data_IF_892285726395
#
_entry.id   IF_892285726395
#
_cell.length_a   1.000
_cell.length_b   1.000
_cell.length_c   1.000
_cell.angle_alpha   90.00
_cell.angle_beta   90.00
_cell.angle_gamma   90.00
#
_symmetry.space_group_name_H-M   'P 1'
#
loop_
_entity.id
_entity.type
_entity.pdbx_description
1 polymer ?
#
# COMPACT_ATOMS: atom_id res chain seq x y z
N UNK A 1 -25.26 -12.27 -12.97
CA UNK A 1 -25.15 -13.36 -12.40
C UNK A 1 -24.24 -13.44 -11.48
N UNK A 2 -24.69 -12.86 -9.98
CA UNK A 2 -23.45 -12.80 -9.06
C UNK A 2 -23.62 -14.01 -8.59
N UNK A 3 -22.94 -15.32 -9.05
CA UNK A 3 -22.29 -16.33 -7.92
C UNK A 3 -21.95 -16.28 -6.60
N UNK A 4 -22.84 -16.22 -5.74
CA UNK A 4 -21.93 -16.55 -4.14
C UNK A 4 -20.68 -16.75 -4.44
N UNK A 5 -19.52 -16.21 -4.44
CA UNK A 5 -18.67 -17.01 -3.75
C UNK A 5 -18.29 -16.72 -2.72
N UNK A 6 -18.23 -18.32 -2.43
CA UNK A 6 -18.44 -18.96 -0.83
C UNK A 6 -16.98 -19.14 -0.63
N UNK A 7 -16.40 -17.74 -0.83
CA UNK A 7 -14.99 -17.33 -0.13
C UNK A 7 -14.51 -17.61 0.88
N UNK A 8 -15.29 -18.25 1.74
CA UNK A 8 -14.87 -18.68 3.63
C UNK A 8 -13.26 -19.34 3.24
N UNK A 9 -12.84 -17.90 3.66
CA UNK A 9 -11.32 -18.32 4.36
C UNK A 9 -10.52 -19.34 4.30
N UNK A 10 -10.21 -19.41 2.60
CA UNK A 10 -9.05 -19.76 2.26
C UNK A 10 -7.72 -19.29 2.69
N UNK A 11 -7.01 -19.52 4.07
CA UNK A 11 -5.66 -18.84 4.59
C UNK A 11 -5.58 -17.91 4.85
N UNK A 12 -6.91 -17.31 5.28
CA UNK A 12 -6.94 -15.96 6.00
C UNK A 12 -6.48 -15.81 7.45
N UNK A 13 -6.30 -16.42 8.12
CA UNK A 13 -5.47 -16.75 9.07
C UNK A 13 -4.20 -16.79 8.91
N UNK A 14 -3.90 -17.42 8.20
CA UNK A 14 -2.31 -17.69 7.63
C UNK A 14 -1.45 -16.34 7.32
N UNK A 15 -2.68 -15.32 6.39
CA UNK A 15 -1.97 -14.04 6.22
C UNK A 15 -2.51 -13.26 7.22
N UNK A 16 -3.36 -12.94 8.25
CA UNK A 16 -2.89 -12.48 9.29
C UNK A 16 -1.99 -12.97 10.12
N UNK A 17 -1.93 -14.01 10.12
CA UNK A 17 -0.42 -14.55 10.93
C UNK A 17 0.87 -13.71 10.45
N UNK A 18 1.20 -13.45 9.11
CA UNK A 18 2.05 -13.02 8.42
C UNK A 18 2.55 -11.64 8.04
N UNK A 19 0.93 -11.20 8.42
CA UNK A 19 0.81 -9.63 7.57
C UNK A 19 -0.14 -9.02 8.30
N UNK A 20 0.08 -7.26 8.65
CA UNK A 20 -1.02 -6.64 8.72
C UNK A 20 -2.04 -6.18 7.58
N UNK A 21 -3.16 -6.73 7.28
CA UNK A 21 -4.12 -5.87 6.07
C UNK A 21 -4.88 -5.09 6.21
N UNK A 22 -5.20 -4.19 5.43
CA UNK A 22 -6.44 -2.96 6.10
C UNK A 22 -6.84 -2.06 4.54
N UNK A 23 -7.91 -2.40 4.89
CA UNK A 23 -8.53 -1.33 3.12
C UNK A 23 -8.71 0.04 3.63
N UNK A 24 -8.52 0.37 2.14
CA UNK A 24 -8.28 2.19 2.14
C UNK A 24 -8.71 2.55 1.17
N UNK A 25 -9.81 3.76 1.26
CA UNK A 25 -10.60 4.44 -0.15
C UNK A 25 -9.95 5.96 0.26
N UNK A 26 -10.15 6.19 -1.58
CA UNK A 26 -9.92 7.58 -1.97
C UNK A 26 -10.94 7.87 -2.75
N UNK A 27 -11.45 9.31 -2.95
CA UNK A 27 -12.58 10.11 -4.07
C UNK A 27 -11.88 10.91 -4.70
N UNK A 28 -11.84 10.86 -5.78
CA UNK A 28 -11.47 11.63 -7.19
C UNK A 28 -11.73 13.09 -6.71
N UNK A 29 -12.51 13.57 -6.51
CA UNK A 29 -13.50 14.74 -6.33
C UNK A 29 -12.89 15.82 -5.08
N UNK A 30 -12.40 15.09 -4.10
CA UNK A 30 -11.88 15.55 -3.21
C UNK A 30 -10.02 15.72 -3.14
N UNK A 31 -9.82 14.50 -3.77
CA UNK A 31 -8.16 14.24 -4.03
C UNK A 31 -7.48 13.34 -2.39
N UNK A 32 -8.34 13.45 -1.86
CA UNK A 32 -8.45 12.76 -0.30
C UNK A 32 -8.31 11.34 -0.26
N UNK A 33 -7.36 10.69 0.51
CA UNK A 33 -7.01 8.99 0.16
C UNK A 33 -6.98 9.04 1.93
N UNK A 34 -8.35 8.08 2.82
CA UNK A 34 -8.68 7.99 3.75
C UNK A 34 -8.64 6.32 4.13
N UNK A 35 -7.49 6.49 5.29
CA UNK A 35 -6.19 5.18 5.35
C UNK A 35 -7.36 4.34 6.83
N UNK A 36 -7.11 3.03 7.28
CA UNK A 36 -6.89 2.84 8.50
C UNK A 36 -5.75 3.05 9.45
N UNK A 37 -6.07 2.68 11.03
CA UNK A 37 -5.19 3.05 12.04
C UNK A 37 -4.11 2.31 11.84
N UNK A 38 -3.45 1.07 11.45
CA UNK A 38 -2.83 0.32 10.80
C UNK A 38 -1.99 1.07 9.50
N UNK A 39 -2.26 1.55 8.77
CA UNK A 39 -1.85 2.18 7.27
C UNK A 39 -1.82 3.58 7.64
N UNK A 40 -2.14 4.34 8.47
CA UNK A 40 -1.58 5.67 8.98
C UNK A 40 -0.49 5.89 9.44
N UNK A 41 -0.26 4.61 10.91
CA UNK A 41 0.89 4.40 11.63
C UNK A 41 1.86 3.57 10.75
N UNK A 42 1.79 2.60 10.11
CA UNK A 42 2.77 2.11 9.10
C UNK A 42 3.27 3.20 7.97
N UNK A 43 2.57 3.94 7.70
CA UNK A 43 3.11 4.83 6.75
C UNK A 43 3.51 5.96 7.28
N UNK A 44 3.66 6.18 9.07
CA UNK A 44 4.58 7.65 9.62
C UNK A 44 3.10 8.69 9.83
N UNK A 45 2.10 8.39 8.92
CA UNK A 45 1.53 9.95 9.03
C UNK A 45 0.61 10.05 10.02
N UNK A 46 0.20 11.46 10.62
CA UNK A 46 -0.27 12.11 11.96
C UNK A 46 -1.55 11.73 11.81
N UNK A 47 -2.37 11.51 10.28
CA UNK A 47 -3.68 11.93 10.07
C UNK A 47 -4.14 10.10 8.90
N UNK A 48 -5.14 9.62 9.74
CA UNK A 48 -5.77 8.93 8.32
C UNK A 48 -6.57 9.55 6.95
N UNK A 49 -6.38 10.98 6.96
CA UNK A 49 -6.77 11.32 5.71
C UNK A 49 -5.20 12.03 5.34
N UNK A 50 -4.98 11.88 3.62
CA UNK A 50 -3.60 12.27 3.22
C UNK A 50 -4.22 12.35 1.83
N UNK A 51 -3.29 13.44 1.13
CA UNK A 51 -3.06 13.51 -0.29
C UNK A 51 -2.22 12.15 -1.08
N UNK A 52 -2.61 11.69 -2.10
CA UNK A 52 -1.54 10.71 -2.82
C UNK A 52 -0.03 11.50 -2.61
N UNK A 53 0.05 12.37 -3.04
CA UNK A 53 1.75 12.90 -3.13
C UNK A 53 1.97 13.11 -1.59
N UNK A 54 1.19 13.22 -0.31
CA UNK A 54 1.56 12.40 0.73
C UNK A 54 1.91 11.08 1.39
N UNK A 55 0.97 10.21 0.74
CA UNK A 55 1.53 8.96 0.64
C UNK A 55 2.85 7.91 0.18
N UNK A 56 2.47 9.00 -1.57
CA UNK A 56 4.02 8.43 -2.49
C UNK A 56 5.05 8.91 -1.87
N UNK A 57 5.57 9.80 -0.89
CA UNK A 57 6.30 10.22 -0.19
C UNK A 57 6.63 9.42 0.98
N UNK A 58 5.83 8.77 1.75
CA UNK A 58 6.54 7.45 2.16
C UNK A 58 7.33 6.05 1.89
N UNK A 59 6.84 6.03 -0.05
CA UNK A 59 7.86 4.75 -0.47
C UNK A 59 9.26 5.03 -0.82
N UNK A 60 9.53 3.91 -1.71
CA UNK A 60 11.27 4.48 -1.97
C UNK A 60 10.91 4.93 -2.96
N UNK A 61 12.20 5.79 -3.22
CA UNK A 61 11.91 6.84 -4.62
C UNK A 61 12.09 6.90 -5.49
N UNK A 62 12.86 5.31 -5.97
CA UNK A 62 12.53 4.87 -7.25
C UNK A 62 11.08 4.42 -7.42
N UNK A 63 10.76 4.30 -6.66
CA UNK A 63 9.40 3.38 -7.21
C UNK A 63 7.87 4.48 -7.34
N UNK A 64 8.17 5.58 -7.18
CA UNK A 64 7.37 6.58 -6.54
C UNK A 64 6.30 6.92 -7.96
N UNK A 65 7.29 7.25 -9.11
CA UNK A 65 6.87 7.56 -10.55
C UNK A 65 6.16 6.20 -11.01
N UNK A 66 6.82 5.17 -11.02
CA UNK A 66 5.49 4.04 -11.43
C UNK A 66 4.28 3.66 -10.65
N UNK A 67 4.41 3.84 -9.26
CA UNK A 67 3.59 3.70 -8.18
C UNK A 67 1.97 5.00 -8.78
N UNK A 68 2.44 6.61 -9.11
CA UNK A 68 2.08 7.98 -9.14
C UNK A 68 1.05 7.41 -11.08
N UNK A 69 1.83 6.68 -11.96
CA UNK A 69 1.62 6.36 -12.74
C UNK A 69 0.39 5.38 -12.76
N UNK A 70 -0.07 4.41 -11.94
CA UNK A 70 -1.17 3.64 -11.65
C UNK A 70 -2.22 4.54 -10.93
N UNK A 71 -2.01 4.97 -10.30
CA UNK A 71 -3.15 5.88 -9.44
C UNK A 71 -3.70 7.06 -10.64
N UNK A 72 -3.03 7.59 -11.42
CA UNK A 72 -3.17 8.54 -12.63
C UNK A 72 -4.16 7.63 -13.59
N UNK A 73 -3.90 6.49 -13.84
CA UNK A 73 -4.14 5.57 -14.82
C UNK A 73 -5.72 5.05 -14.36
N UNK A 74 -6.02 5.06 -13.12
CA UNK A 74 -6.78 4.95 -12.11
C UNK A 74 -7.81 5.87 -12.33
N UNK A 75 -7.11 7.39 -11.98
CA UNK A 75 -8.37 8.36 -12.14
C UNK A 75 -8.98 8.55 -13.64
N UNK A 76 -8.09 8.32 -14.48
CA UNK A 76 -8.59 8.12 -15.96
C UNK A 76 -10.15 7.27 -16.80
N UNK A 77 -9.35 5.74 -16.08
CA UNK A 77 -9.77 5.24 -16.59
C UNK A 77 -10.47 3.98 -15.43
N UNK A 78 -11.56 3.57 -15.21
CA UNK A 78 -11.65 2.28 -14.70
C UNK A 78 -11.07 1.17 -14.61
N UNK A 79 -9.68 0.89 -13.47
CA UNK A 79 -9.28 0.18 -13.78
C UNK A 79 -8.82 -0.78 -12.08
N UNK A 80 -8.47 -1.85 -12.26
CA UNK A 80 -7.50 -2.35 -11.46
C UNK A 80 -6.11 -2.35 -11.17
N UNK A 81 -5.23 -1.93 -10.23
CA UNK A 81 -3.91 -1.76 -10.36
C UNK A 81 -3.50 -2.64 -8.79
N UNK A 82 -1.96 -3.04 -9.40
CA UNK A 82 -1.48 -3.42 -7.50
C UNK A 82 -0.07 -2.80 -8.05
N UNK A 83 0.79 -2.90 -6.93
CA UNK A 83 1.81 -2.70 -6.62
C UNK A 83 3.05 -3.10 -5.10
N UNK A 84 3.98 -3.16 -5.15
CA UNK A 84 5.18 -3.45 -4.62
C UNK A 84 5.66 -2.74 -3.93
N UNK A 85 6.40 -2.25 -3.20
CA UNK A 85 7.06 -1.02 -2.38
C UNK A 85 7.60 -1.45 -0.94
N UNK A 86 8.62 -0.65 -0.91
CA UNK A 86 8.75 -0.65 0.98
C UNK A 86 8.70 0.94 1.23
N UNK A 87 7.81 1.18 2.20
CA UNK A 87 8.18 2.42 3.01
C UNK A 87 9.59 2.66 4.08
N UNK A 88 9.76 4.01 3.45
CA UNK A 88 11.14 4.23 4.05
C UNK A 88 10.89 5.00 5.84
N UNK A 89 10.83 3.98 6.89
CA UNK A 89 10.53 4.50 7.94
C UNK A 89 11.57 5.62 8.42
N UNK A 90 11.66 6.79 9.28
CA UNK A 90 12.89 7.49 10.01
C UNK A 90 13.87 6.94 10.99
N UNK A 91 13.45 5.64 11.35
CA UNK A 91 14.29 5.25 12.34
C UNK A 91 15.49 4.03 11.40
N UNK A 92 15.41 4.36 9.91
CA UNK A 92 16.08 3.41 9.05
C UNK A 92 15.92 1.70 8.79
N UNK A 93 14.46 1.27 9.04
CA UNK A 93 13.89 0.20 9.24
C UNK A 93 13.11 0.46 7.83
N UNK A 94 13.17 -0.44 6.98
CA UNK A 94 12.19 -0.60 6.15
C UNK A 94 10.61 -1.57 5.92
N UNK A 95 10.00 -0.60 5.73
CA UNK A 95 8.70 -2.23 5.85
C UNK A 95 7.71 -2.21 4.47
N UNK A 96 8.24 -3.89 4.36
CA UNK A 96 7.41 -3.76 2.92
C UNK A 96 6.13 -3.78 2.76
N UNK A 97 5.70 -3.03 1.85
CA UNK A 97 4.29 -3.24 1.34
C UNK A 97 3.27 -3.44 -0.18
N UNK A 98 2.66 -4.39 0.13
CA UNK A 98 2.12 -4.51 -1.18
C UNK A 98 0.57 -4.02 -1.22
N UNK A 99 -0.30 -3.42 -2.16
CA UNK A 99 -1.20 -3.05 -2.51
C UNK A 99 -1.77 -3.13 -3.69
N UNK A 100 -3.11 -3.65 -3.71
CA UNK A 100 -4.06 -3.68 -4.68
C UNK A 100 -5.24 -3.02 -4.89
N UNK A 101 -5.66 -2.69 -5.58
CA UNK A 101 -7.05 -1.63 -5.77
C UNK A 101 -7.80 -1.19 -7.04
N UNK A 102 -8.67 -0.71 -7.39
CA UNK A 102 -9.80 -0.58 -8.31
C UNK A 102 -10.44 0.75 -8.36
N UNK A 103 -10.70 1.42 -9.23
CA UNK A 103 -11.41 2.67 -9.38
C UNK A 103 -12.87 2.14 -10.16
N UNK A 104 -13.48 3.01 -9.71
CA UNK A 104 -15.05 3.13 -10.05
C UNK A 104 -15.57 4.61 -10.59
N UNK A 105 -16.08 4.42 -11.67
CA UNK A 105 -17.14 5.57 -11.96
C UNK A 105 -16.53 6.90 -12.31
N UNK A 106 -15.66 6.57 -13.20
CA UNK A 106 -15.25 7.55 -14.11
C UNK A 106 -15.33 8.32 -15.58
N UNK A 107 -17.11 7.06 -15.72
CA UNK A 107 -17.56 7.25 -16.59
C UNK A 107 -18.89 7.52 -16.01
N UNK A 108 -19.50 9.17 -16.79
CA UNK A 108 -21.20 9.38 -16.66
C UNK A 108 -21.58 9.79 -15.14
N UNK A 109 -21.21 11.16 -14.71
CA UNK A 109 -22.31 12.30 -13.26
C UNK A 109 -21.46 11.85 -12.32
N UNK A 110 -21.04 10.57 -11.90
CA UNK A 110 -20.49 10.63 -10.22
C UNK A 110 -18.88 10.69 -10.43
N UNK A 111 -18.69 11.11 -9.11
CA UNK A 111 -17.52 11.68 -8.64
C UNK A 111 -16.43 10.22 -8.57
N UNK A 112 -16.00 9.56 -9.75
CA UNK A 112 -15.26 8.59 -9.07
C UNK A 112 -14.29 8.42 -7.92
N UNK A 113 -14.48 7.08 -7.75
CA UNK A 113 -14.10 6.48 -6.41
C UNK A 113 -12.62 5.30 -6.80
N UNK A 114 -12.05 5.37 -5.79
CA UNK A 114 -11.28 4.03 -5.79
C UNK A 114 -10.74 3.86 -4.78
N UNK A 115 -10.65 2.29 -4.40
CA UNK A 115 -10.51 1.50 -3.43
C UNK A 115 -9.41 0.30 -3.09
N UNK A 116 -8.98 -0.16 -2.50
CA UNK A 116 -8.21 -1.27 -2.06
C UNK A 116 -7.27 -1.76 -0.81
N UNK A 117 -7.04 -2.31 -0.77
CA UNK A 117 -5.89 -3.56 0.71
C UNK A 117 -4.29 -2.89 0.64
N UNK A 118 -4.12 -2.76 1.98
CA UNK A 118 -2.73 -2.64 2.12
C UNK A 118 -2.39 -3.70 2.70
N UNK A 119 -1.32 -4.89 2.33
CA UNK A 119 -0.73 -5.89 3.08
C UNK A 119 0.82 -5.48 3.46
N UNK A 120 0.57 -5.63 4.54
CA UNK A 120 2.45 -5.35 5.66
C UNK A 120 2.44 -6.29 5.94
N UNK A 121 3.45 -7.16 5.49
CA UNK A 121 4.07 -8.11 5.94
C UNK A 121 4.94 -8.45 7.40
N UNK A 122 4.33 -8.44 8.36
CA UNK A 122 5.00 -8.91 9.58
C UNK A 122 6.56 -8.96 10.38
N UNK A 123 7.45 -8.66 9.11
CA UNK A 123 8.87 -8.10 9.40
C UNK A 123 9.52 -6.57 8.75
N UNK A 124 10.37 -6.36 9.29
CA UNK A 124 11.29 -4.99 8.82
C UNK A 124 12.32 -5.48 7.86
N UNK A 125 12.69 -5.05 6.99
CA UNK A 125 14.07 -4.80 6.34
C UNK A 125 15.24 -3.44 7.23
N UNK A 126 16.14 -4.53 7.33
CA UNK A 126 17.00 -3.61 8.42
C UNK A 126 17.92 -2.46 6.40
N UNK A 127 17.84 -1.18 7.48
CA UNK A 127 19.02 -0.48 6.42
C UNK A 127 20.12 -1.38 5.64
N UNK A 128 20.01 -0.48 4.85
CA UNK A 128 21.71 -1.19 3.81
C UNK A 128 23.01 -1.19 4.77
N UNK A 129 23.12 -1.11 5.57
CA UNK A 129 24.24 -1.08 6.16
C UNK A 129 24.37 -2.25 7.32
N UNK A 130 23.51 -3.19 7.69
CA UNK A 130 23.34 -4.13 8.35
C UNK A 130 23.81 -5.64 7.34
N UNK A 131 23.13 -5.77 6.45
CA UNK A 131 23.72 -6.79 5.66
C UNK A 131 24.76 -6.82 5.16
N UNK A 132 25.79 -5.54 5.30
CA UNK A 132 27.38 -5.93 5.03
C UNK A 132 28.05 -6.27 6.84
N UNK A 133 27.65 -6.14 7.63
CA UNK A 133 28.06 -6.35 9.23
C UNK A 133 28.00 -8.35 9.50
N UNK A 134 26.93 -9.15 8.46
CA UNK A 134 26.61 -10.59 8.55
C UNK A 134 27.70 -11.16 8.19
N UNK A 135 28.37 -10.33 6.68
CA UNK A 135 29.19 -11.39 5.97
C UNK A 135 30.73 -11.34 6.75
N UNK A 136 30.82 -10.13 7.27
CA UNK A 136 32.77 -10.15 8.09
C UNK A 136 32.70 -10.82 9.61
N UNK A 137 31.24 -11.55 9.69
CA UNK A 137 31.75 -12.29 11.16
C UNK A 137 31.58 -14.02 10.93
N UNK A 138 31.71 -13.99 9.43
CA UNK A 138 31.98 -15.90 9.66
C UNK A 138 33.03 -15.77 8.87
N UNK A 139 34.29 -14.62 8.76
CA UNK A 139 36.01 -14.92 8.46
C UNK A 139 36.79 -14.78 9.25
N UNK A 140 36.49 -15.16 10.87
CA UNK A 140 37.45 -14.84 11.96
C UNK A 140 37.31 -16.22 12.47
#
# INVERSE_FOLDING_TARGET
MPGSLDLTHRNQDMIAQFSVSEAWAGDFSSGIIRLGDWSSLLHGLSTQECGLLSLLRCYDPKDRGHILALFEQATTLSSSFCFSTTIMMPNSLRQPVFCMGESSGVEEKFSGSIAGVFIFPRFKLDGANQTASRQQAQAS
#
